data_IF_680501365307
#
_entry.id   IF_680501365307
#
_cell.length_a   1.000
_cell.length_b   1.000
_cell.length_c   1.000
_cell.angle_alpha   90.00
_cell.angle_beta   90.00
_cell.angle_gamma   90.00
#
_symmetry.space_group_name_H-M   'P 1'
#
loop_
_entity.id
_entity.type
_entity.pdbx_description
1 polymer ?
#
# COMPACT_ATOMS: atom_id res chain seq x y z
N UNK A 1 -7.53 1.13 26.69
CA UNK A 1 -8.39 1.13 25.53
C UNK A 1 -7.77 2.64 24.13
N UNK A 2 -6.96 1.94 23.49
CA UNK A 2 -6.79 2.94 22.13
C UNK A 2 -7.98 3.43 21.59
N UNK A 3 -8.39 4.43 21.59
CA UNK A 3 -9.55 5.09 20.53
C UNK A 3 -8.89 5.12 19.25
N UNK A 4 -8.99 4.30 18.74
CA UNK A 4 -8.81 4.85 16.84
C UNK A 4 -9.88 4.43 16.48
N UNK A 5 -10.63 5.97 16.25
CA UNK A 5 -11.38 5.86 14.91
C UNK A 5 -11.86 6.20 13.92
N UNK A 6 -12.25 4.90 13.23
CA UNK A 6 -12.44 5.06 11.85
C UNK A 6 -13.00 5.75 10.51
N UNK A 7 -13.31 6.84 10.39
CA UNK A 7 -13.44 7.95 9.73
C UNK A 7 -13.34 7.79 8.08
N UNK A 8 -14.79 7.68 7.46
CA UNK A 8 -14.24 8.21 5.67
C UNK A 8 -13.34 7.13 5.48
N UNK A 9 -12.93 5.94 6.27
CA UNK A 9 -12.11 4.70 5.61
C UNK A 9 -10.64 5.45 6.06
N UNK A 10 -10.42 6.24 6.91
CA UNK A 10 -9.13 6.81 7.34
C UNK A 10 -8.75 6.36 8.64
N UNK A 11 -7.72 6.36 9.41
CA UNK A 11 -7.64 5.58 10.76
C UNK A 11 -7.09 7.04 11.53
N UNK A 12 -8.05 7.50 12.44
CA UNK A 12 -7.58 8.87 13.40
C UNK A 12 -7.66 8.12 14.66
N UNK A 13 -6.54 8.49 15.12
CA UNK A 13 -5.55 8.49 16.61
C UNK A 13 -6.55 9.29 17.10
N UNK A 14 -6.71 9.41 18.50
CA UNK A 14 -6.71 10.66 19.35
C UNK A 14 -6.11 11.58 19.59
N UNK A 15 -4.53 11.51 18.77
CA UNK A 15 -3.59 12.53 19.36
C UNK A 15 -3.70 12.77 17.66
N UNK A 16 -4.41 12.37 16.70
CA UNK A 16 -3.90 12.68 15.21
C UNK A 16 -2.94 12.10 14.45
N UNK A 17 -1.71 11.45 15.60
CA UNK A 17 -0.73 10.70 15.01
C UNK A 17 -1.20 9.73 13.81
N UNK A 18 -1.35 9.66 12.54
CA UNK A 18 -1.78 8.86 11.22
C UNK A 18 -0.50 8.04 11.32
N UNK A 19 -0.20 7.79 12.48
CA UNK A 19 0.63 5.95 12.48
C UNK A 19 0.09 4.80 12.12
N UNK A 20 -0.91 4.69 12.51
CA UNK A 20 -1.64 3.67 12.42
C UNK A 20 -1.97 3.13 10.88
N UNK A 21 -2.85 4.61 10.81
CA UNK A 21 -3.02 4.58 9.16
C UNK A 21 -1.90 4.60 8.22
N UNK A 22 -0.61 4.68 8.10
CA UNK A 22 0.42 4.66 7.41
C UNK A 22 0.92 3.56 7.92
N UNK A 23 0.92 2.70 8.81
CA UNK A 23 0.85 1.32 9.27
C UNK A 23 0.36 0.50 8.58
N UNK A 24 -1.08 0.63 8.23
CA UNK A 24 -2.00 -0.48 7.61
C UNK A 24 -1.83 0.07 6.26
N UNK A 25 -1.53 1.15 5.59
CA UNK A 25 -1.67 1.30 4.14
C UNK A 25 -0.15 0.90 4.09
N UNK A 26 1.32 0.72 4.83
CA UNK A 26 2.21 0.51 4.10
C UNK A 26 2.46 -1.18 4.24
N UNK A 27 1.45 -1.96 5.34
CA UNK A 27 1.17 -3.54 5.14
C UNK A 27 0.56 -3.42 3.81
N UNK A 28 -0.46 -2.93 3.11
CA UNK A 28 -1.10 -3.25 2.00
C UNK A 28 -0.33 -3.11 1.17
N UNK A 29 0.86 -1.83 0.82
CA UNK A 29 1.37 -1.45 -0.55
C UNK A 29 2.99 -2.11 -0.25
N UNK A 30 2.85 -2.76 0.91
CA UNK A 30 4.15 -4.16 0.92
C UNK A 30 3.09 -5.64 0.25
N UNK A 31 2.37 -5.57 0.53
CA UNK A 31 1.20 -6.74 -0.37
C UNK A 31 1.51 -6.79 -1.42
N UNK A 32 1.22 -5.95 -1.65
CA UNK A 32 0.98 -5.12 -3.39
C UNK A 32 2.16 -5.00 -4.37
N UNK A 33 3.32 -5.09 -3.53
CA UNK A 33 4.69 -5.34 -4.33
C UNK A 33 4.89 -6.88 -4.28
N UNK A 34 4.90 -7.41 -3.53
CA UNK A 34 5.39 -9.06 -3.04
C UNK A 34 4.53 -9.61 -4.14
N UNK A 35 3.13 -9.19 -4.39
CA UNK A 35 2.27 -9.87 -6.03
C UNK A 35 2.88 -9.32 -6.76
N UNK A 36 3.35 -8.16 -7.14
CA UNK A 36 3.89 -7.75 -8.28
C UNK A 36 5.65 -8.49 -8.47
N UNK A 37 6.22 -9.02 -7.54
CA UNK A 37 7.65 -9.92 -7.80
C UNK A 37 6.92 -10.91 -8.02
N UNK A 38 5.76 -11.58 -7.47
CA UNK A 38 6.12 -12.90 -7.71
C UNK A 38 5.41 -12.60 -9.31
N UNK A 39 4.41 -11.87 -9.57
CA UNK A 39 4.05 -11.94 -11.43
C UNK A 39 5.43 -11.68 -12.34
N UNK A 40 6.24 -10.46 -11.63
CA UNK A 40 7.14 -10.54 -12.78
C UNK A 40 8.42 -11.78 -12.65
N UNK A 41 7.79 -12.48 -11.66
CA UNK A 41 9.00 -13.95 -11.84
C UNK A 41 8.09 -15.10 -12.55
N UNK A 42 7.17 -14.72 -13.26
CA UNK A 42 6.73 -15.37 -14.17
C UNK A 42 7.05 -16.00 -15.77
N UNK A 43 6.63 -17.38 -16.50
CA UNK A 43 7.38 -17.75 -17.05
C UNK A 43 7.74 -16.41 -18.68
N UNK A 44 6.77 -15.86 -18.61
CA UNK A 44 6.87 -14.66 -19.61
C UNK A 44 6.82 -13.01 -18.70
N UNK A 45 7.87 -12.95 -18.14
CA UNK A 45 8.15 -11.84 -16.45
C UNK A 45 7.75 -10.67 -17.25
N UNK A 46 6.91 -10.18 -16.52
CA UNK A 46 6.38 -8.66 -16.74
C UNK A 46 7.93 -7.67 -17.56
N UNK A 47 7.28 -7.30 -18.44
CA UNK A 47 8.80 -5.88 -18.76
C UNK A 47 8.68 -5.00 -17.95
N UNK A 48 10.15 -4.60 -17.41
CA UNK A 48 10.56 -3.50 -16.20
C UNK A 48 9.59 -2.07 -16.70
N UNK A 49 8.89 -2.21 -17.85
CA UNK A 49 8.29 -0.73 -17.86
C UNK A 49 6.78 -0.95 -17.50
N UNK A 50 6.04 -2.86 -17.95
CA UNK A 50 5.19 -2.62 -16.97
C UNK A 50 5.54 -2.45 -15.62
N UNK A 51 6.29 -3.08 -14.97
CA UNK A 51 6.32 -3.25 -13.53
C UNK A 51 6.52 -1.53 -12.38
N UNK A 52 7.26 -1.07 -13.58
CA UNK A 52 7.56 0.96 -12.94
C UNK A 52 5.83 1.12 -13.26
N UNK A 53 4.81 1.11 -14.38
CA UNK A 53 3.44 1.53 -14.58
C UNK A 53 2.74 0.99 -13.38
N UNK A 54 2.56 -0.35 -12.84
CA UNK A 54 2.17 -0.99 -12.09
C UNK A 54 2.60 -0.15 -10.77
N UNK A 55 3.82 -0.40 -10.33
CA UNK A 55 4.33 0.28 -8.84
C UNK A 55 3.59 1.65 -8.83
N UNK A 56 3.79 2.82 -10.08
CA UNK A 56 3.33 4.23 -9.76
C UNK A 56 1.37 3.75 -9.61
N UNK A 57 0.73 2.85 -10.53
CA UNK A 57 -1.18 2.88 -10.23
C UNK A 57 -1.49 2.47 -8.90
N UNK A 58 -0.71 1.49 -8.33
CA UNK A 58 -1.01 0.27 -7.84
C UNK A 58 -0.56 0.44 -6.26
N UNK A 59 0.57 1.60 -6.42
CA UNK A 59 1.57 1.42 -4.93
C UNK A 59 1.37 2.84 -4.08
N UNK A 60 2.11 3.21 -5.08
CA UNK A 60 2.13 4.92 -5.16
C UNK A 60 0.69 5.20 -4.25
N UNK A 61 -0.14 5.32 -4.67
CA UNK A 61 -1.92 5.98 -4.68
C UNK A 61 -1.81 5.65 -2.93
N UNK A 62 -1.87 3.90 -2.60
CA UNK A 62 -1.75 3.66 -0.94
C UNK A 62 -0.99 3.67 -0.34
N UNK A 63 0.53 4.52 -0.25
CA UNK A 63 0.93 5.26 0.33
C UNK A 63 0.93 6.38 0.58
N UNK A 64 0.23 7.43 -0.72
CA UNK A 64 0.10 8.78 -0.57
C UNK A 64 -1.34 8.91 0.24
N UNK A 65 -1.90 8.37 0.05
CA UNK A 65 -3.61 8.43 0.48
C UNK A 65 -3.82 7.66 1.47
#
# INVERSE_FOLDING_TARGET
PQAIVRWLGVYLDRKLLFNHHVKILAGSAGKAVGSLIMLANTVKGLSPYHMRMMYKSCIIPVMTY
#
